data_IF_360320636986
#
_entry.id   IF_360320636986
#
_cell.length_a   1.000
_cell.length_b   1.000
_cell.length_c   1.000
_cell.angle_alpha   90.00
_cell.angle_beta   90.00
_cell.angle_gamma   90.00
#
_symmetry.space_group_name_H-M   'P 1'
#
loop_
_entity.id
_entity.type
_entity.pdbx_description
1 polymer ?
#
# COMPACT_ATOMS: atom_id res chain seq x y z
N UNK A 1 -34.19 16.95 10.38
CA UNK A 1 -32.70 16.99 10.37
C UNK A 1 -32.01 15.84 10.23
N UNK A 2 -31.31 15.79 8.78
CA UNK A 2 -31.34 14.27 8.74
C UNK A 2 -29.78 14.34 8.77
N UNK A 3 -29.75 12.75 9.83
CA UNK A 3 -28.85 12.55 10.13
C UNK A 3 -27.74 11.59 9.17
N UNK A 4 -27.04 12.21 8.34
CA UNK A 4 -25.51 11.49 7.82
C UNK A 4 -24.18 10.76 8.79
N UNK A 5 -24.14 9.76 9.03
CA UNK A 5 -23.10 9.29 9.60
C UNK A 5 -22.25 8.83 8.93
N UNK A 6 -20.91 9.60 8.64
CA UNK A 6 -19.42 9.21 8.09
C UNK A 6 -18.73 8.51 9.02
N UNK A 7 -18.39 7.43 8.33
CA UNK A 7 -17.18 6.98 9.24
C UNK A 7 -15.57 7.74 8.69
N UNK A 8 -14.99 8.43 9.70
CA UNK A 8 -13.81 8.98 8.68
C UNK A 8 -13.00 8.23 8.31
N UNK A 9 -12.78 7.62 7.27
CA UNK A 9 -11.83 6.76 6.50
C UNK A 9 -11.69 7.34 5.03
N UNK A 10 -11.01 7.90 4.52
CA UNK A 10 -10.66 8.40 3.07
C UNK A 10 -11.05 6.71 2.30
N UNK A 11 -12.59 6.32 1.85
CA UNK A 11 -12.52 5.64 0.90
C UNK A 11 -12.56 5.82 -0.52
N UNK A 12 -11.44 5.19 -1.06
CA UNK A 12 -10.95 5.18 -2.38
C UNK A 12 -11.71 4.32 -3.03
N UNK A 13 -12.99 3.65 -2.77
CA UNK A 13 -13.77 3.47 -3.74
C UNK A 13 -14.99 3.95 -5.04
N UNK A 14 -15.24 3.58 -5.63
CA UNK A 14 -15.39 4.69 -6.55
C UNK A 14 -16.87 4.17 -6.97
N UNK A 15 -17.85 3.14 -6.32
CA UNK A 15 -19.11 2.89 -6.26
C UNK A 15 -19.71 2.77 -4.65
N UNK A 16 -20.19 4.01 -4.76
CA UNK A 16 -21.42 4.02 -3.32
C UNK A 16 -22.60 3.61 -3.36
N UNK A 17 -23.46 3.18 -3.26
CA UNK A 17 -24.75 3.47 -3.16
C UNK A 17 -25.23 3.87 -1.70
N UNK A 18 -26.61 4.55 -2.01
CA UNK A 18 -27.53 5.09 -0.74
C UNK A 18 -28.52 4.71 -1.01
N UNK A 19 -29.13 3.68 0.15
CA UNK A 19 -30.25 3.27 0.18
C UNK A 19 -31.14 3.91 1.78
N UNK A 20 -32.66 3.66 1.19
CA UNK A 20 -33.22 4.13 2.55
C UNK A 20 -33.41 3.79 3.66
N UNK A 21 -33.34 3.76 4.80
CA UNK A 21 -33.64 2.90 5.93
C UNK A 21 -35.00 2.96 6.88
N UNK A 22 -35.16 1.91 7.08
CA UNK A 22 -36.84 2.17 7.42
C UNK A 22 -36.55 1.43 9.15
N UNK A 23 -35.66 1.27 9.62
CA UNK A 23 -35.92 1.41 11.11
C UNK A 23 -34.83 2.69 11.85
N UNK A 24 -35.26 2.36 12.99
CA UNK A 24 -34.72 3.55 13.82
C UNK A 24 -33.31 3.34 14.42
N UNK A 25 -32.80 3.81 14.02
CA UNK A 25 -31.52 4.18 14.61
C UNK A 25 -31.28 4.67 16.46
N UNK A 26 -31.56 3.68 17.06
CA UNK A 26 -31.19 3.99 18.27
C UNK A 26 -29.63 3.88 19.03
N UNK A 27 -29.10 4.99 18.84
CA UNK A 27 -27.24 5.10 19.12
C UNK A 27 -26.99 6.32 19.48
N UNK A 28 -26.34 6.70 19.89
CA UNK A 28 -24.91 8.69 20.22
C UNK A 28 -24.36 8.13 18.72
N UNK A 29 -24.76 9.26 18.55
CA UNK A 29 -24.00 9.77 17.01
C UNK A 29 -22.97 10.48 17.78
N UNK A 30 -21.68 10.73 17.96
CA UNK A 30 -20.73 11.61 17.78
C UNK A 30 -20.92 12.52 16.70
N UNK A 31 -20.77 13.96 16.48
CA UNK A 31 -21.10 15.34 15.77
C UNK A 31 -19.89 14.89 14.55
N UNK A 32 -20.01 13.92 13.49
CA UNK A 32 -18.89 13.83 12.05
C UNK A 32 -19.61 15.22 11.22
N UNK A 33 -18.92 15.94 10.82
CA UNK A 33 -19.33 17.06 10.02
C UNK A 33 -18.48 16.81 8.46
N UNK A 34 -19.92 16.31 8.06
CA UNK A 34 -19.03 15.68 6.26
C UNK A 34 -19.88 15.70 5.16
N UNK A 35 -19.75 16.03 4.19
CA UNK A 35 -20.75 16.18 2.94
C UNK A 35 -20.28 15.39 1.98
N UNK A 36 -21.40 14.41 1.50
CA UNK A 36 -21.48 13.51 0.78
C UNK A 36 -21.84 14.27 -0.98
N UNK A 37 -21.30 14.62 -1.56
CA UNK A 37 -21.34 14.51 -3.10
C UNK A 37 -21.75 14.03 -4.14
N UNK A 38 -22.64 13.95 -4.70
CA UNK A 38 -23.28 12.88 -5.36
C UNK A 38 -23.18 13.24 -7.12
N UNK A 39 -22.72 12.33 -8.12
CA UNK A 39 -22.05 12.66 -9.14
C UNK A 39 -23.84 13.24 -9.84
N UNK A 40 -24.84 12.40 -9.84
CA UNK A 40 -25.60 12.66 -10.24
C UNK A 40 -27.28 13.10 -9.46
N UNK A 41 -28.25 13.42 -9.63
CA UNK A 41 -29.41 13.51 -8.68
C UNK A 41 -29.76 12.63 -7.82
N UNK A 42 -29.45 12.68 -6.35
CA UNK A 42 -29.85 11.24 -5.81
C UNK A 42 -31.15 11.43 -5.02
N UNK A 43 -32.18 12.31 -5.61
CA UNK A 43 -33.79 11.87 -5.29
C UNK A 43 -34.21 12.21 -3.40
N UNK A 44 -33.06 12.03 -3.23
CA UNK A 44 -33.50 12.39 -1.40
C UNK A 44 -34.09 13.70 -1.00
N UNK A 45 -35.03 13.62 -0.47
CA UNK A 45 -35.54 14.79 0.15
C UNK A 45 -35.20 14.85 1.11
N UNK A 46 -35.43 16.08 2.22
CA UNK A 46 -34.95 17.14 3.04
C UNK A 46 -35.55 15.73 4.26
N UNK A 47 -34.79 15.20 5.20
CA UNK A 47 -34.76 14.20 6.62
C UNK A 47 -35.02 12.78 6.44
N UNK A 48 -34.90 12.58 4.88
CA UNK A 48 -34.97 10.72 4.59
C UNK A 48 -34.05 10.34 5.33
N UNK A 49 -34.12 9.32 5.76
CA UNK A 49 -32.99 8.19 6.32
C UNK A 49 -32.36 7.59 5.52
N UNK A 50 -31.19 7.96 5.82
CA UNK A 50 -29.89 6.68 4.72
C UNK A 50 -28.96 6.25 5.17
N UNK A 51 -28.54 4.81 4.58
CA UNK A 51 -27.82 4.25 4.89
C UNK A 51 -26.31 4.11 3.93
N UNK A 52 -25.40 4.22 4.37
CA UNK A 52 -24.28 4.12 3.63
C UNK A 52 -23.91 2.33 3.71
N UNK A 53 -23.81 1.96 2.53
CA UNK A 53 -23.59 0.66 2.55
C UNK A 53 -22.20 0.79 1.22
N UNK A 54 -20.75 0.25 1.79
CA UNK A 54 -19.79 0.57 1.22
C UNK A 54 -19.69 -1.19 0.35
N UNK A 55 -20.21 -0.98 -1.35
CA UNK A 55 -19.94 -1.98 -1.88
C UNK A 55 -18.18 -3.13 -1.32
N UNK A 56 -18.65 -4.18 -0.56
CA UNK A 56 -17.46 -4.77 -0.51
C UNK A 56 -16.62 -4.39 -1.63
N UNK A 57 -15.31 -3.31 -1.39
CA UNK A 57 -14.84 -3.30 -2.30
C UNK A 57 -13.51 -3.79 -2.78
N UNK A 58 -12.63 -3.62 -3.61
CA UNK A 58 -11.60 -4.20 -4.52
C UNK A 58 -11.02 -5.27 -3.28
N UNK A 59 -10.94 -6.41 -3.03
CA UNK A 59 -9.90 -7.09 -2.52
C UNK A 59 -8.58 -6.82 -2.98
N UNK A 60 -7.39 -5.62 -2.04
CA UNK A 60 -6.50 -5.67 -2.35
C UNK A 60 -5.58 -6.86 -1.92
N UNK A 61 -4.60 -7.46 -2.98
CA UNK A 61 -3.79 -8.66 -2.31
C UNK A 61 -2.43 -8.03 -2.30
N UNK A 62 -2.27 -8.12 -1.43
CA UNK A 62 -0.28 -8.26 -1.14
C UNK A 62 -0.03 -9.76 -1.42
N UNK A 63 1.21 -9.44 -2.05
CA UNK A 63 1.87 -11.17 -2.42
C UNK A 63 3.40 -10.93 -1.03
N UNK A 64 3.21 -11.79 -0.35
CA UNK A 64 4.39 -11.75 0.67
C UNK A 64 5.59 -13.01 0.63
N UNK A 65 6.68 -12.33 0.09
CA UNK A 65 8.16 -13.30 0.04
C UNK A 65 9.06 -12.84 1.34
N UNK A 66 9.72 -13.57 1.60
CA UNK A 66 11.02 -13.59 2.51
C UNK A 66 12.00 -13.43 1.60
N UNK A 67 13.03 -12.96 2.10
CA UNK A 67 14.08 -12.72 1.55
C UNK A 67 15.34 -12.69 1.98
N UNK A 68 15.50 -14.10 2.34
CA UNK A 68 16.97 -14.88 3.23
C UNK A 68 18.04 -14.57 3.11
N UNK A 69 18.82 -13.47 2.05
CA UNK A 69 19.28 -12.63 1.93
C UNK A 69 19.76 -11.70 2.88
N UNK A 70 18.68 -11.14 3.00
CA UNK A 70 18.36 -9.74 3.24
C UNK A 70 17.86 -10.28 4.86
N UNK A 71 17.80 -11.80 4.83
CA UNK A 71 16.69 -11.56 6.24
C UNK A 71 15.28 -10.90 6.69
N UNK A 72 15.02 -10.34 5.53
CA UNK A 72 13.62 -9.35 5.15
C UNK A 72 11.46 -9.79 4.65
N UNK A 73 11.19 -9.94 5.25
CA UNK A 73 9.99 -9.80 4.65
C UNK A 73 10.00 -8.54 3.65
N UNK A 74 9.38 -9.18 2.14
CA UNK A 74 9.22 -8.12 1.55
C UNK A 74 7.63 -8.34 0.56
N UNK A 75 7.08 -7.01 0.09
CA UNK A 75 5.48 -7.35 -0.08
C UNK A 75 5.95 -6.80 -1.74
N UNK A 76 5.15 -7.61 -2.57
CA UNK A 76 5.00 -7.40 -3.64
C UNK A 76 6.10 -6.94 -4.49
N UNK A 77 7.00 -7.66 -4.80
CA UNK A 77 7.68 -7.50 -5.64
C UNK A 77 7.46 -7.54 -7.03
N UNK A 78 8.38 -6.34 -7.83
CA UNK A 78 7.97 -6.02 -9.22
C UNK A 78 9.32 -5.59 -9.64
N UNK A 79 9.24 -6.04 -10.82
CA UNK A 79 10.52 -6.37 -12.10
C UNK A 79 10.40 -5.51 -12.91
N UNK A 80 11.65 -4.71 -13.80
CA UNK A 80 11.94 -3.88 -14.31
C UNK A 80 12.93 -4.16 -15.20
N UNK A 81 13.18 -3.57 -16.37
CA UNK A 81 14.86 -3.64 -16.97
C UNK A 81 15.30 -2.24 -17.54
N UNK A 82 16.36 -2.10 -18.00
CA UNK A 82 17.22 -0.97 -18.30
C UNK A 82 16.74 0.30 -19.36
N UNK A 83 15.81 -0.26 -20.42
CA UNK A 83 14.82 0.84 -20.96
C UNK A 83 13.54 1.45 -20.17
N UNK A 84 13.73 0.72 -18.73
CA UNK A 84 12.52 1.81 -17.66
C UNK A 84 13.44 2.51 -16.72
N UNK A 85 14.53 2.57 -17.63
CA UNK A 85 15.17 3.48 -16.73
C UNK A 85 16.03 4.67 -17.08
N UNK A 86 15.86 5.93 -17.03
CA UNK A 86 15.99 7.68 -17.58
C UNK A 86 17.29 7.75 -16.96
N UNK A 87 18.07 7.39 -17.28
CA UNK A 87 19.94 8.31 -16.65
C UNK A 87 19.46 9.67 -16.40
N UNK A 88 19.42 10.31 -17.83
CA UNK A 88 18.91 11.76 -17.68
C UNK A 88 18.41 12.79 -16.44
N UNK A 89 16.98 12.12 -16.48
CA UNK A 89 16.55 12.67 -15.43
C UNK A 89 16.30 11.79 -13.81
N UNK A 90 16.89 10.67 -13.91
CA UNK A 90 17.06 9.64 -12.89
C UNK A 90 15.47 9.06 -12.26
N UNK A 91 14.42 8.99 -13.09
CA UNK A 91 13.86 8.71 -13.07
C UNK A 91 13.43 7.43 -13.33
N UNK A 92 12.98 5.87 -12.74
CA UNK A 92 12.03 5.16 -13.20
C UNK A 92 10.51 4.69 -13.43
N UNK A 93 10.70 4.37 -14.21
CA UNK A 93 9.19 3.75 -14.71
C UNK A 93 9.05 2.52 -14.44
N UNK A 94 7.94 2.14 -13.95
CA UNK A 94 6.61 1.36 -13.68
C UNK A 94 5.09 1.33 -13.19
N UNK A 95 4.67 0.71 -14.49
CA UNK A 95 3.48 1.03 -14.45
C UNK A 95 2.66 0.72 -13.28
N UNK A 96 1.33 1.22 -13.05
CA UNK A 96 0.85 1.42 -11.88
C UNK A 96 1.41 0.64 -10.52
N UNK A 97 2.76 1.46 -9.83
CA UNK A 97 3.49 0.80 -8.94
C UNK A 97 3.07 0.95 -7.68
N UNK A 98 2.11 1.79 -7.02
CA UNK A 98 1.35 1.63 -5.93
C UNK A 98 2.03 2.44 -4.63
N UNK A 99 3.23 2.78 -5.11
CA UNK A 99 4.52 3.39 -4.03
C UNK A 99 4.01 4.60 -4.21
N UNK A 100 4.15 5.09 -2.68
CA UNK A 100 4.03 6.36 -1.92
C UNK A 100 5.32 6.98 -1.54
N UNK A 101 5.37 8.52 -1.83
CA UNK A 101 6.43 9.14 -1.35
C UNK A 101 7.29 8.68 0.17
N UNK A 102 8.61 8.35 -0.09
CA UNK A 102 8.68 7.81 1.33
C UNK A 102 9.05 6.45 1.94
N UNK A 103 8.03 5.44 0.80
CA UNK A 103 8.03 4.03 0.96
C UNK A 103 9.50 3.59 1.25
N UNK A 104 9.76 2.69 1.58
CA UNK A 104 11.09 1.91 1.50
C UNK A 104 10.98 1.07 0.94
N UNK A 105 12.02 0.45 0.35
CA UNK A 105 11.67 -0.47 -0.31
C UNK A 105 13.38 -1.50 -0.35
N UNK A 106 13.22 -2.84 -0.36
CA UNK A 106 14.33 -3.27 -0.86
C UNK A 106 14.53 -3.09 -2.36
N UNK A 107 15.82 -2.77 -3.03
CA UNK A 107 16.37 -3.29 -4.34
C UNK A 107 17.49 -3.92 -4.47
N UNK A 108 16.93 -4.74 -5.71
CA UNK A 108 17.50 -6.00 -5.99
C UNK A 108 17.80 -5.30 -7.73
N UNK A 109 19.20 -5.89 -8.22
CA UNK A 109 19.62 -6.38 -9.24
C UNK A 109 20.98 -7.50 -9.61
N UNK A 110 20.92 -8.00 -10.57
CA UNK A 110 21.86 -8.76 -11.11
C UNK A 110 23.37 -7.78 -11.80
N UNK A 111 22.98 -6.57 -12.11
CA UNK A 111 23.73 -5.50 -13.12
C UNK A 111 22.81 -4.14 -12.62
N UNK A 112 23.21 -3.68 -11.46
CA UNK A 112 22.63 -2.37 -10.49
C UNK A 112 22.84 -0.89 -11.29
N UNK A 113 21.08 0.02 -11.98
CA UNK A 113 21.73 0.77 -12.10
C UNK A 113 22.46 2.02 -10.87
N UNK A 114 23.43 2.50 -11.52
CA UNK A 114 24.94 3.20 -10.91
C UNK A 114 24.28 4.24 -10.37
N UNK A 115 24.36 5.23 -9.14
CA UNK A 115 25.30 4.33 -8.11
C UNK A 115 24.64 3.53 -7.19
N UNK A 116 23.40 2.75 -7.72
CA UNK A 116 22.68 2.01 -6.27
C UNK A 116 23.99 0.77 -6.61
N UNK A 117 23.33 0.07 -5.11
CA UNK A 117 24.26 -1.18 -4.63
C UNK A 117 22.58 -2.23 -4.51
N UNK A 118 23.10 -3.17 -5.58
CA UNK A 118 22.63 -4.55 -4.88
C UNK A 118 21.80 -5.31 -3.83
N UNK A 119 20.98 -5.71 -3.07
CA UNK A 119 20.10 -5.96 -1.97
C UNK A 119 20.38 -4.52 -0.91
N UNK A 120 20.74 -3.37 -0.91
CA UNK A 120 20.27 -2.61 -0.45
C UNK A 120 19.04 -1.52 -0.25
N UNK A 121 19.02 -0.78 0.85
CA UNK A 121 17.23 -0.13 0.92
C UNK A 121 17.59 1.70 0.13
N UNK A 122 16.64 1.70 -0.74
CA UNK A 122 16.23 3.00 -0.99
C UNK A 122 14.84 3.74 -0.69
N UNK A 123 14.39 5.00 -0.81
CA UNK A 123 13.03 5.27 0.01
C UNK A 123 12.73 6.06 -1.41
N UNK A 124 11.16 5.42 -1.75
CA UNK A 124 10.33 6.07 -3.14
C UNK A 124 10.33 8.03 -3.32
N UNK A 125 10.49 8.59 -4.08
CA UNK A 125 10.11 9.77 -4.40
C UNK A 125 9.06 8.97 -5.86
N UNK A 126 7.89 9.26 -5.14
CA UNK A 126 6.75 9.09 -6.41
C UNK A 126 6.32 10.94 -7.30
N UNK A 127 6.95 10.61 -8.06
CA UNK A 127 6.25 11.09 -9.57
C UNK A 127 4.43 11.32 -9.77
N UNK A 128 4.47 9.89 -10.39
CA UNK A 128 3.05 10.01 -10.63
C UNK A 128 2.80 8.41 -10.45
N UNK A 129 1.84 7.56 -11.02
CA UNK A 129 1.38 6.22 -10.80
C UNK A 129 2.17 5.36 -11.51
N UNK A 130 3.02 5.69 -12.50
CA UNK A 130 3.89 4.92 -13.38
C UNK A 130 5.45 5.19 -13.23
N UNK A 131 5.73 6.01 -12.43
CA UNK A 131 7.17 6.53 -12.33
C UNK A 131 7.30 7.14 -10.82
N UNK A 132 9.05 6.98 -10.53
CA UNK A 132 9.59 7.54 -9.54
C UNK A 132 11.01 7.39 -9.50
N UNK A 133 11.39 8.22 -8.44
CA UNK A 133 13.48 8.58 -8.26
C UNK A 133 13.13 7.55 -6.53
N UNK A 134 14.83 7.71 -6.64
CA UNK A 134 15.27 6.96 -5.50
C UNK A 134 15.82 8.12 -4.81
N UNK A 135 15.84 8.11 -3.19
CA UNK A 135 16.59 8.69 -2.45
C UNK A 135 17.11 7.95 -1.18
N UNK A 136 18.27 7.84 -0.78
CA UNK A 136 19.26 7.26 0.20
C UNK A 136 18.36 7.19 1.63
N UNK A 137 17.76 8.04 1.70
CA UNK A 137 17.26 8.73 3.76
C UNK A 137 15.18 8.84 3.32
N UNK A 138 15.02 8.60 4.03
CA UNK A 138 13.32 9.04 3.86
C UNK A 138 13.21 10.14 4.27
N UNK A 139 14.09 10.82 4.92
CA UNK A 139 14.36 12.67 5.15
C UNK A 139 14.44 13.30 3.85
N UNK A 140 15.31 12.74 3.00
CA UNK A 140 15.30 13.36 1.48
C UNK A 140 14.86 13.23 0.80
N UNK A 141 13.77 11.91 0.79
CA UNK A 141 12.43 11.52 0.13
C UNK A 141 11.48 12.41 0.55
N UNK A 142 11.24 12.66 1.70
CA UNK A 142 9.80 13.90 2.06
C UNK A 142 9.94 15.13 2.33
N UNK A 143 11.16 15.93 1.94
CA UNK A 143 11.32 17.51 1.64
C UNK A 143 10.59 17.72 1.01
N UNK A 144 10.70 19.15 1.05
CA UNK A 144 9.52 20.04 0.20
C UNK A 144 10.67 20.05 -1.11
N UNK A 145 11.31 20.19 -1.09
CA UNK A 145 12.33 19.68 -2.36
C UNK A 145 12.98 18.20 -2.12
N UNK A 146 12.45 17.21 -2.51
CA UNK A 146 13.01 15.95 -2.35
C UNK A 146 14.84 15.86 -3.15
N UNK A 147 15.52 15.36 -2.17
CA UNK A 147 17.19 14.74 -2.89
C UNK A 147 16.86 13.69 -3.27
N UNK A 148 17.07 13.86 -4.83
CA UNK A 148 17.30 11.87 -5.29
C UNK A 148 18.88 11.77 -5.34
N UNK A 149 18.87 10.25 -5.44
CA UNK A 149 19.92 10.06 -6.02
C UNK A 149 19.94 10.08 -7.83
N UNK A 150 21.54 10.64 -7.90
CA UNK A 150 21.73 10.52 -9.42
C UNK A 150 21.96 9.37 -10.38
N UNK A 151 21.22 8.69 -10.90
CA UNK A 151 21.51 7.35 -11.62
C UNK A 151 22.84 8.26 -13.13
N UNK A 152 23.64 7.52 -12.95
CA UNK A 152 24.56 7.61 -14.13
C UNK A 152 25.07 6.20 -15.18
N UNK A 153 24.18 4.99 -14.69
CA UNK A 153 23.90 3.50 -16.07
C UNK A 153 22.84 3.61 -15.38
N UNK A 154 21.99 2.79 -16.61
CA UNK A 154 21.03 2.07 -16.10
C UNK A 154 20.55 0.94 -15.74
N UNK A 155 22.29 -0.08 -15.92
CA UNK A 155 22.17 -1.26 -15.59
C UNK A 155 20.97 -2.32 -16.22
N UNK A 156 21.07 -3.57 -15.65
CA UNK A 156 19.37 -4.12 -15.77
C UNK A 156 18.88 -5.05 -14.75
N UNK A 157 18.10 -6.17 -15.03
CA UNK A 157 17.02 -6.82 -14.42
C UNK A 157 16.99 -6.60 -12.51
N UNK A 158 16.26 -5.38 -12.72
CA UNK A 158 16.23 -4.52 -11.72
C UNK A 158 14.82 -5.25 -10.99
N UNK A 159 14.89 -5.09 -9.57
CA UNK A 159 13.60 -5.59 -8.73
C UNK A 159 13.32 -4.88 -7.66
N UNK A 160 12.14 -4.31 -7.44
CA UNK A 160 11.64 -3.37 -5.73
C UNK A 160 11.21 -4.01 -5.07
N UNK A 161 10.55 -4.11 -3.71
CA UNK A 161 9.68 -4.59 -3.53
C UNK A 161 9.74 -3.74 -2.09
N UNK A 162 8.39 -3.42 -1.65
CA UNK A 162 8.15 -2.80 -0.55
C UNK A 162 8.71 -3.66 0.74
N UNK A 163 9.47 -2.97 1.90
CA UNK A 163 9.77 -3.43 3.05
C UNK A 163 8.92 -3.17 4.54
N UNK A 164 7.99 -4.22 5.06
CA UNK A 164 7.53 -3.12 5.79
C UNK A 164 6.75 -2.05 5.66
N UNK A 165 5.54 -1.99 4.34
CA UNK A 165 4.93 -0.69 4.34
C UNK A 165 4.12 -0.58 5.46
N UNK A 166 3.68 0.42 5.53
CA UNK A 166 2.22 0.96 6.43
C UNK A 166 1.00 0.62 5.46
N UNK A 167 0.27 -0.45 6.14
CA UNK A 167 -1.33 -0.75 5.55
C UNK A 167 -2.03 -0.11 5.74
N UNK A 168 -2.87 0.41 4.92
CA UNK A 168 -4.36 1.23 5.41
C UNK A 168 -5.34 0.04 5.47
N UNK A 169 -5.51 -0.37 6.26
CA UNK A 169 -6.84 -1.28 6.55
C UNK A 169 -8.08 0.00 6.41
N UNK A 170 -9.12 -0.22 5.99
CA UNK A 170 -10.40 0.16 5.60
C UNK A 170 -11.58 -0.57 6.19
N UNK A 171 -12.12 -0.09 7.34
CA UNK A 171 -13.42 -0.45 7.54
C UNK A 171 -14.40 -1.10 6.63
N UNK A 172 -14.94 -2.76 6.33
CA UNK A 172 -15.62 -2.79 5.25
C UNK A 172 -15.21 -3.61 4.00
N UNK A 173 -13.73 -3.26 4.33
CA UNK A 173 -12.68 -3.85 2.63
C UNK A 173 -12.16 -5.21 3.64
N UNK A 174 -12.16 -5.62 2.48
CA UNK A 174 -11.40 -7.17 2.36
C UNK A 174 -9.84 -6.75 1.98
N UNK A 175 -8.78 -7.27 2.72
CA UNK A 175 -7.42 -7.05 2.48
C UNK A 175 -7.16 -8.60 2.02
N UNK A 176 -6.45 -8.90 1.08
CA UNK A 176 -5.87 -10.46 1.15
C UNK A 176 -4.51 -10.14 1.32
N UNK A 177 -3.32 -11.12 1.81
CA UNK A 177 -1.95 -11.60 2.02
C UNK A 177 -2.03 -13.01 1.91
N UNK A 178 -1.28 -13.07 0.27
CA UNK A 178 -0.95 -14.03 -0.27
C UNK A 178 0.40 -14.70 0.58
N UNK A 179 0.28 -15.79 1.32
CA UNK A 179 1.56 -16.14 2.21
C UNK A 179 1.94 -17.43 2.23
N UNK A 180 1.62 -17.93 0.82
CA UNK A 180 1.89 -19.34 0.00
C UNK A 180 2.99 -19.56 -0.66
N UNK A 181 4.09 -18.50 -0.25
CA UNK A 181 5.48 -18.15 -1.15
C UNK A 181 5.87 -19.16 -0.80
N UNK A 182 6.94 -20.09 -1.71
CA UNK A 182 7.90 -21.07 -1.28
C UNK A 182 8.85 -20.37 -0.09
N UNK A 183 9.86 -19.38 -0.11
CA UNK A 183 10.34 -18.44 0.43
C UNK A 183 9.79 -18.65 2.15
N UNK A 184 8.48 -19.04 2.82
CA UNK A 184 7.44 -18.30 3.69
C UNK A 184 7.49 -19.99 3.96
N UNK A 185 8.14 -21.15 4.02
CA UNK A 185 7.76 -22.20 4.24
C UNK A 185 8.85 -22.77 3.75
N UNK A 186 8.73 -24.22 4.54
CA UNK A 186 10.28 -25.45 4.16
C UNK A 186 9.18 -26.61 4.09
N UNK A 187 9.94 -27.46 3.97
CA UNK A 187 9.48 -29.05 3.39
C UNK A 187 10.13 -29.91 4.65
N UNK A 188 9.19 -30.79 5.53
CA UNK A 188 9.72 -31.33 6.84
C UNK A 188 9.53 -32.95 6.33
N UNK A 189 9.51 -33.99 6.24
CA UNK A 189 9.47 -35.13 5.89
C UNK A 189 8.17 -35.18 5.37
N UNK A 190 8.73 -34.56 3.82
CA UNK A 190 7.38 -34.24 2.73
C UNK A 190 6.60 -33.30 2.78
N UNK A 191 6.35 -32.90 3.74
CA UNK A 191 4.70 -31.93 4.01
C UNK A 191 6.00 -30.23 3.93
N UNK A 192 4.94 -29.86 3.53
CA UNK A 192 5.04 -28.18 3.23
C UNK A 192 4.95 -27.46 4.77
N UNK A 193 5.77 -27.35 5.69
CA UNK A 193 5.50 -26.60 7.32
C UNK A 193 5.29 -24.81 6.45
N UNK A 194 4.95 -24.35 7.84
CA UNK A 194 5.30 -22.85 7.98
C UNK A 194 6.05 -22.89 8.39
N UNK A 195 7.19 -21.47 8.39
CA UNK A 195 8.57 -21.33 9.17
C UNK A 195 8.36 -19.83 9.77
N UNK A 196 7.42 -18.85 9.22
CA UNK A 196 6.98 -17.81 9.78
C UNK A 196 5.63 -17.41 10.04
N UNK A 197 5.49 -16.77 11.22
CA UNK A 197 4.29 -15.43 11.52
C UNK A 197 4.03 -14.42 10.69
N UNK A 198 3.08 -14.25 10.37
CA UNK A 198 2.62 -13.19 9.39
C UNK A 198 1.81 -12.45 10.65
N UNK A 199 2.47 -11.31 11.46
CA UNK A 199 1.57 -10.55 12.01
C UNK A 199 1.28 -9.05 11.67
N UNK A 200 0.52 -8.30 12.09
CA UNK A 200 0.16 -6.83 11.78
C UNK A 200 0.50 -6.21 13.35
N UNK A 201 0.93 -5.24 13.12
CA UNK A 201 1.37 -4.19 14.17
C UNK A 201 0.42 -2.59 14.00
N UNK A 202 0.23 -2.24 15.34
CA UNK A 202 -0.34 -0.64 15.27
C UNK A 202 0.47 0.74 15.01
N UNK A 203 2.45 -0.13 15.16
CA UNK A 203 2.92 0.61 15.66
C UNK A 203 3.99 0.59 14.77
N UNK A 204 4.98 1.33 14.11
CA UNK A 204 6.31 0.94 13.85
C UNK A 204 7.49 0.19 14.11
N UNK A 205 7.25 0.53 15.63
CA UNK A 205 8.49 -0.14 16.23
C UNK A 205 8.13 -1.89 16.17
N UNK A 206 6.88 -2.10 16.44
CA UNK A 206 6.16 -3.52 16.54
C UNK A 206 6.39 -4.42 18.17
N UNK A 207 5.40 -3.12 18.87
CA UNK A 207 5.73 -3.02 19.90
C UNK A 207 3.59 -3.43 20.42
N UNK A 208 2.90 -3.37 19.19
CA UNK A 208 1.73 -3.18 19.76
C UNK A 208 0.76 -4.08 18.88
N UNK A 209 0.49 -5.49 19.11
CA UNK A 209 0.44 -6.00 18.08
C UNK A 209 -1.50 -5.68 17.70
N UNK A 210 -1.77 -6.32 16.35
CA UNK A 210 -3.01 -5.53 15.85
C UNK A 210 -4.11 -6.65 16.26
N UNK A 211 -4.03 -7.89 16.50
CA UNK A 211 -4.11 -8.86 17.55
C UNK A 211 -3.87 -9.50 18.50
N UNK A 212 -4.86 -8.92 19.48
CA UNK A 212 -4.17 -10.00 20.60
C UNK A 212 -4.75 -10.96 20.56
N UNK A 213 -3.79 -12.40 20.83
CA UNK A 213 -4.08 -13.57 20.96
C UNK A 213 -4.37 -13.68 22.60
#
# INVERSE_FOLDING_TARGET
TAHLLFYSGHGTGTKHSLKPQKEEITGFIEKVVGTVVCKENHGLLQNDKVSISLTPGITTSYQVEYDDLTKRTIINPRSFGSSDVNITTSVFSLSDHGFKTGDKILYKSSDPALPLINNETYFIIRIDKNSFKLADTKFKSTKSIPETITITDAGDDHTVSLINPPINLIRGYKVGFAVSDASLTQVVSGKRTKIFDFDFFRDPNFTNPYFNN
#
